data_IF_396061967022
#
_entry.id   IF_396061967022
#
_cell.length_a   1.000
_cell.length_b   1.000
_cell.length_c   1.000
_cell.angle_alpha   90.00
_cell.angle_beta   90.00
_cell.angle_gamma   90.00
#
_symmetry.space_group_name_H-M   'P 1'
#
loop_
_entity.id
_entity.type
_entity.pdbx_description
1 polymer ?
#
# COMPACT_ATOMS: atom_id res chain seq x y z
N UNK A 1 3.88 -10.08 -5.55
CA UNK A 1 3.51 -8.95 -5.67
C UNK A 1 3.27 -8.48 -6.87
N UNK A 2 4.48 -8.30 -7.80
CA UNK A 2 5.14 -8.45 -9.02
C UNK A 2 4.07 -8.39 -10.17
N UNK A 3 2.98 -9.71 -10.08
CA UNK A 3 2.03 -9.88 -11.60
C UNK A 3 1.13 -8.59 -10.97
N UNK A 4 0.51 -8.04 -9.57
CA UNK A 4 -0.63 -6.81 -9.37
C UNK A 4 0.19 -5.41 -9.95
N UNK A 5 1.40 -5.43 -9.84
CA UNK A 5 2.00 -4.11 -9.72
C UNK A 5 2.23 -4.39 -11.66
N UNK A 6 2.66 -5.12 -12.23
CA UNK A 6 2.46 -5.44 -13.82
C UNK A 6 1.08 -4.88 -14.17
N UNK A 7 0.59 -5.38 -13.63
CA UNK A 7 -1.43 -5.05 -14.33
C UNK A 7 -1.72 -3.66 -14.10
N UNK A 8 -1.16 -3.50 -12.64
CA UNK A 8 -1.84 -1.73 -12.55
C UNK A 8 -1.20 -1.04 -13.43
N UNK A 9 -0.03 -1.06 -13.41
CA UNK A 9 0.89 -0.34 -14.31
C UNK A 9 0.76 -0.36 -15.79
N UNK A 10 0.09 -1.10 -16.35
CA UNK A 10 -0.08 -1.23 -17.91
C UNK A 10 -1.38 -0.69 -18.15
N UNK A 11 -2.47 -0.84 -17.11
CA UNK A 11 -3.90 -0.09 -17.50
C UNK A 11 -3.59 1.61 -16.78
N UNK A 12 -2.77 1.75 -16.17
CA UNK A 12 -2.16 3.74 -15.78
C UNK A 12 -1.51 3.93 -16.75
N UNK A 13 -0.43 3.35 -17.59
CA UNK A 13 -0.03 3.48 -18.75
C UNK A 13 -0.67 3.53 -20.44
N UNK A 14 -1.76 2.67 -20.40
CA UNK A 14 -2.86 2.77 -21.34
C UNK A 14 -3.85 3.91 -21.29
N UNK A 15 -3.86 4.67 -19.76
CA UNK A 15 -4.37 5.62 -19.77
C UNK A 15 -5.89 5.76 -18.77
N UNK A 16 -6.28 4.59 -19.18
CA UNK A 16 -7.59 3.69 -18.75
C UNK A 16 -8.43 4.40 -17.82
N UNK A 17 -7.49 5.02 -16.21
CA UNK A 17 -8.32 6.10 -15.47
C UNK A 17 -7.78 7.54 -15.45
N UNK A 18 -6.94 7.43 -16.54
CA UNK A 18 -6.51 9.01 -16.80
C UNK A 18 -5.21 8.92 -15.65
N UNK A 19 -5.05 10.37 -14.82
CA UNK A 19 -4.27 9.93 -13.64
C UNK A 19 -4.27 9.67 -12.77
N UNK A 20 -3.43 9.23 -11.82
CA UNK A 20 -4.29 8.65 -10.50
C UNK A 20 -4.05 9.65 -9.19
N UNK A 21 -5.34 9.74 -8.47
CA UNK A 21 -5.50 10.54 -7.47
C UNK A 21 -5.47 10.33 -6.31
N UNK A 22 -5.87 8.78 -6.30
CA UNK A 22 -6.22 8.49 -4.25
C UNK A 22 -6.19 6.97 -5.03
N UNK A 23 -5.18 6.15 -3.99
CA UNK A 23 -5.13 4.87 -3.77
C UNK A 23 -5.70 4.52 -2.13
N UNK A 24 -6.34 3.68 -2.05
CA UNK A 24 -6.58 3.01 -0.78
C UNK A 24 -6.05 1.29 -1.05
N UNK A 25 -5.32 0.42 0.15
CA UNK A 25 -4.76 -0.56 -0.31
C UNK A 25 -5.06 -0.93 1.08
N UNK A 26 -5.48 -2.22 1.52
CA UNK A 26 -5.72 -3.17 2.43
C UNK A 26 -5.27 -3.92 2.40
N UNK A 27 -3.57 -4.61 3.12
CA UNK A 27 -2.91 -5.73 2.91
C UNK A 27 -3.32 -6.40 3.97
N UNK A 28 -4.05 -7.86 4.44
CA UNK A 28 -3.81 -8.60 5.60
C UNK A 28 -2.60 -9.39 5.25
N UNK A 29 -1.99 -9.46 6.17
CA UNK A 29 -0.36 -10.76 6.40
C UNK A 29 -0.87 -11.56 7.27
N UNK A 30 -0.54 -12.37 6.52
CA UNK A 30 -0.11 -14.03 8.23
C UNK A 30 0.71 -13.57 9.44
N UNK A 31 0.04 -14.02 10.32
CA UNK A 31 0.19 -13.76 11.72
C UNK A 31 1.81 -14.21 12.17
N UNK A 32 2.51 -14.70 11.41
CA UNK A 32 4.02 -15.20 11.37
C UNK A 32 4.86 -14.08 11.11
N UNK A 33 4.65 -13.01 10.11
CA UNK A 33 5.23 -12.04 10.27
C UNK A 33 5.45 -11.26 11.45
N UNK A 34 7.21 -10.96 11.85
CA UNK A 34 7.10 -10.41 12.98
C UNK A 34 7.38 -9.15 13.31
N UNK A 35 7.40 -8.41 12.03
CA UNK A 35 6.83 -6.71 12.37
C UNK A 35 5.97 -6.64 11.24
N UNK A 36 5.10 -5.30 11.36
CA UNK A 36 4.69 -5.33 10.03
C UNK A 36 5.24 -3.62 9.36
N UNK A 37 6.49 -3.62 9.84
CA UNK A 37 7.40 -2.09 8.78
C UNK A 37 7.43 -2.80 7.88
N UNK A 38 8.40 -3.84 7.25
CA UNK A 38 8.79 -4.13 6.17
C UNK A 38 7.46 -4.22 5.34
N UNK A 39 6.16 -4.78 5.48
CA UNK A 39 5.03 -5.03 4.52
C UNK A 39 4.34 -3.75 4.40
N UNK A 40 4.81 -2.75 5.64
CA UNK A 40 3.86 -1.23 5.01
C UNK A 40 5.30 -0.36 4.29
N UNK A 41 6.22 -0.35 4.43
CA UNK A 41 7.38 0.28 3.60
C UNK A 41 7.31 -0.51 2.44
N UNK A 42 7.30 -1.27 1.55
CA UNK A 42 6.57 -2.15 0.35
C UNK A 42 5.60 -2.00 -0.14
N UNK A 43 4.70 -1.43 0.89
CA UNK A 43 2.74 -1.19 -0.01
C UNK A 43 3.27 0.40 -0.02
N UNK A 44 4.11 1.43 0.84
CA UNK A 44 4.25 2.52 0.37
C UNK A 44 5.22 2.79 -0.72
N UNK A 45 5.92 1.87 -1.00
CA UNK A 45 7.08 1.94 -2.61
C UNK A 45 6.00 1.49 -3.42
N UNK A 46 4.85 0.37 -3.30
CA UNK A 46 4.02 0.32 -4.40
C UNK A 46 3.17 1.21 -5.07
N UNK A 47 2.65 2.09 -3.77
CA UNK A 47 2.06 3.50 -3.67
C UNK A 47 2.50 4.39 -4.56
N UNK A 48 3.70 4.68 -4.20
CA UNK A 48 4.59 5.66 -5.09
C UNK A 48 5.03 5.52 -6.62
N UNK A 49 4.77 3.81 -6.97
CA UNK A 49 5.18 3.65 -8.03
C UNK A 49 4.23 4.03 -9.27
N UNK A 50 3.04 3.82 -8.42
CA UNK A 50 1.63 4.15 -9.24
C UNK A 50 1.20 5.65 -8.98
N UNK A 51 1.56 6.32 -8.31
CA UNK A 51 1.36 7.88 -8.16
C UNK A 51 1.98 8.94 -9.20
N UNK A 52 1.50 9.95 -9.85
CA UNK A 52 2.53 10.90 -10.82
C UNK A 52 3.37 11.17 -10.09
N UNK A 53 2.92 11.92 -8.90
CA UNK A 53 4.02 12.72 -7.97
C UNK A 53 4.49 11.63 -7.35
N UNK A 54 5.78 13.09 -6.43
CA UNK A 54 6.48 12.49 -4.95
C UNK A 54 5.77 12.48 -3.79
N UNK A 55 6.10 11.71 -2.91
CA UNK A 55 5.86 11.80 -1.91
C UNK A 55 6.04 13.18 -1.40
N UNK A 56 4.93 13.87 -0.11
CA UNK A 56 5.66 15.02 0.03
C UNK A 56 5.24 15.01 2.17
N UNK A 57 4.23 14.23 2.48
CA UNK A 57 4.50 13.93 4.01
C UNK A 57 3.86 12.05 3.95
N UNK A 58 4.32 12.04 4.90
CA UNK A 58 3.72 10.65 5.82
C UNK A 58 3.29 10.91 7.09
N UNK A 59 2.24 10.32 7.19
CA UNK A 59 1.50 10.13 8.74
C UNK A 59 1.34 8.52 8.73
N UNK A 60 1.52 7.64 9.81
CA UNK A 60 1.87 6.94 10.22
C UNK A 60 0.70 6.71 11.67
N UNK A 61 0.07 5.45 11.83
CA UNK A 61 -0.90 4.83 13.29
C UNK A 61 -0.51 3.72 13.12
N UNK A 62 -0.19 3.15 14.42
CA UNK A 62 -0.41 1.69 14.95
C UNK A 62 0.71 1.60 15.71
N UNK A 63 1.16 -0.12 15.53
CA UNK A 63 2.27 -0.35 16.24
C UNK A 63 2.62 -1.33 15.53
N UNK A 64 3.72 -1.49 14.92
CA UNK A 64 4.55 -2.96 14.08
C UNK A 64 4.61 -3.98 14.41
N UNK A 65 4.43 -4.06 16.32
CA UNK A 65 4.30 -5.28 16.57
C UNK A 65 3.14 -6.02 17.03
N UNK A 66 1.86 -4.81 17.21
CA UNK A 66 0.43 -5.13 16.98
C UNK A 66 -0.20 -5.46 15.81
N UNK A 67 -1.78 -5.74 15.54
CA UNK A 67 -2.13 -6.39 14.73
C UNK A 67 -2.47 -5.06 13.94
N UNK A 68 -1.97 -3.86 13.54
CA UNK A 68 -1.90 -3.13 12.47
C UNK A 68 -1.59 -1.96 12.70
N UNK A 69 -1.14 -1.55 11.44
CA UNK A 69 -0.41 0.13 11.07
C UNK A 69 -0.75 0.86 10.05
N UNK A 70 -1.48 1.68 10.46
CA UNK A 70 -2.16 2.67 8.88
C UNK A 70 -1.28 3.31 8.15
N UNK A 71 -1.00 3.86 6.96
CA UNK A 71 0.01 4.83 6.84
C UNK A 71 -1.29 5.80 5.80
N UNK A 72 -1.02 7.10 5.91
CA UNK A 72 -1.40 7.85 4.72
C UNK A 72 0.26 8.77 4.08
N UNK A 73 -0.02 8.94 3.04
CA UNK A 73 1.06 9.49 1.67
C UNK A 73 0.35 10.58 1.52
N UNK A 74 0.68 11.77 1.60
CA UNK A 74 0.42 12.71 0.68
C UNK A 74 1.29 13.37 -0.07
N UNK A 75 0.77 13.37 -1.45
CA UNK A 75 1.94 13.62 -3.08
C UNK A 75 1.87 15.06 -2.77
N UNK A 76 3.21 15.41 -3.74
CA UNK A 76 3.09 16.82 -4.12
C UNK A 76 1.79 17.51 -4.69
N UNK A 77 1.75 17.17 -5.59
CA UNK A 77 0.50 16.96 -6.79
C UNK A 77 -0.67 16.96 -5.78
N UNK A 78 -1.36 16.94 -4.60
CA UNK A 78 -2.17 16.59 -3.58
C UNK A 78 -3.18 15.50 -4.03
N UNK A 79 -2.19 14.43 -4.79
CA UNK A 79 -2.89 13.06 -4.56
C UNK A 79 -2.65 12.30 -2.77
N UNK A 80 -3.37 11.52 -2.75
CA UNK A 80 -3.51 11.02 -1.20
C UNK A 80 -3.11 9.65 -1.42
N UNK A 81 -2.50 8.07 -0.42
CA UNK A 81 -2.71 7.23 -0.63
C UNK A 81 -2.89 7.01 1.07
N UNK A 82 -3.85 6.16 0.87
CA UNK A 82 -3.86 5.14 2.52
C UNK A 82 -4.17 3.25 2.48
N UNK A 83 -3.27 3.32 3.04
CA UNK A 83 -2.52 2.57 3.03
C UNK A 83 -2.72 0.96 4.46
N UNK A 84 -3.28 0.41 4.55
CA UNK A 84 -3.86 -0.66 6.22
C UNK A 84 -3.11 -1.85 5.89
N UNK A 85 -2.20 -1.84 6.74
CA UNK A 85 -1.50 -3.45 6.82
C UNK A 85 -1.68 -4.14 7.97
N UNK A 86 -2.57 -5.10 8.53
CA UNK A 86 -3.26 -5.52 9.15
C UNK A 86 -2.80 -6.96 9.15
N UNK A 87 -2.25 -7.74 10.49
CA UNK A 87 -2.01 -9.10 10.95
C UNK A 87 -3.66 -9.70 11.59
N UNK A 88 -3.79 -10.46 10.67
CA UNK A 88 -4.59 -11.94 10.79
C UNK A 88 -4.41 -13.00 10.83
N UNK A 89 -5.29 -14.34 11.15
CA UNK A 89 -4.64 -15.23 11.35
C UNK A 89 -5.17 -16.60 10.23
N UNK A 90 -5.46 -15.27 9.43
CA UNK A 90 -5.80 -16.21 7.81
C UNK A 90 -4.41 -15.45 7.36
N UNK A 91 -5.55 -16.83 5.90
CA UNK A 91 -3.42 -16.43 4.80
C UNK A 91 -3.42 -14.80 4.34
N UNK A 92 -2.62 -14.47 3.52
CA UNK A 92 -2.46 -13.07 3.01
C UNK A 92 -3.29 -12.79 2.14
N UNK A 93 -3.80 -11.29 1.86
CA UNK A 93 -5.03 -10.92 1.14
C UNK A 93 -4.26 -9.22 0.48
N UNK A 94 -4.73 -9.20 -0.56
CA UNK A 94 -4.81 -7.33 -0.47
C UNK A 94 -6.19 -7.26 -1.44
N UNK A 95 -6.54 -6.00 -1.05
CA UNK A 95 -7.48 -5.36 -1.71
C UNK A 95 -6.82 -4.15 -1.99
N UNK A 96 -6.96 -3.38 -3.05
CA UNK A 96 -7.22 -1.84 -3.76
C UNK A 96 -8.16 -1.61 -4.63
N UNK A 97 -8.30 -0.11 -4.24
CA UNK A 97 -8.88 1.16 -4.94
C UNK A 97 -7.91 1.69 -5.27
N UNK A 98 -7.94 2.18 -7.26
CA UNK A 98 -6.94 3.05 -7.25
C UNK A 98 -8.03 3.83 -7.93
N UNK A 99 -7.95 5.15 -7.42
CA UNK A 99 -9.09 6.03 -8.57
C UNK A 99 -8.29 6.68 -9.34
N UNK A 100 -8.32 6.82 -10.29
CA UNK A 100 -7.72 8.27 -11.52
C UNK A 100 -8.79 9.31 -12.09
N UNK A 101 -8.41 10.43 -12.47
CA UNK A 101 -9.50 11.13 -12.64
C UNK A 101 -10.24 11.19 -13.86
N UNK A 102 -10.21 9.96 -14.65
CA UNK A 102 -11.56 9.50 -15.47
C UNK A 102 -11.80 7.76 -15.17
N UNK A 103 -11.51 7.07 -14.02
CA UNK A 103 -11.98 5.84 -13.54
C UNK A 103 -11.07 4.81 -12.59
N UNK A 104 -11.22 3.69 -11.90
CA UNK A 104 -11.30 3.15 -11.09
C UNK A 104 -10.67 1.81 -11.61
N UNK A 105 -9.28 1.85 -10.72
CA UNK A 105 -9.12 -0.09 -10.97
C UNK A 105 -9.48 -0.44 -9.45
N UNK A 106 -10.39 -2.08 -9.56
CA UNK A 106 -10.62 -2.64 -8.03
C UNK A 106 -9.54 -4.07 -8.14
N UNK A 107 -8.97 -4.50 -6.88
CA UNK A 107 -8.39 -5.65 -7.16
C UNK A 107 -8.68 -6.18 -5.72
N UNK A 108 -9.56 -7.13 -5.29
CA UNK A 108 -9.75 -7.63 -4.35
C UNK A 108 -9.27 -9.54 -4.38
N UNK A 109 -8.85 -9.78 -3.40
CA UNK A 109 -8.18 -11.35 -3.07
C UNK A 109 -9.66 -12.38 -3.12
N UNK A 110 -9.41 -13.21 -4.17
CA UNK A 110 -11.00 -14.00 -4.11
C UNK A 110 -11.58 -14.34 -2.56
N UNK A 111 -12.51 -14.31 -2.25
CA UNK A 111 -12.72 -15.05 -0.82
C UNK A 111 -13.85 -16.15 -1.13
N UNK A 112 -13.69 -16.97 -0.04
CA UNK A 112 -14.84 -18.28 -0.27
C UNK A 112 -14.17 -19.19 -1.12
N UNK A 113 -15.16 -20.16 -1.72
CA UNK A 113 -14.68 -20.94 -2.74
C UNK A 113 -13.39 -20.92 -3.78
N UNK A 114 -13.30 -19.83 -4.12
CA UNK A 114 -12.53 -19.19 -5.16
C UNK A 114 -11.05 -19.16 -4.71
N UNK A 115 -10.97 -19.12 -3.52
CA UNK A 115 -9.55 -18.62 -2.69
C UNK A 115 -8.41 -19.94 -3.19
N UNK A 116 -9.21 -21.33 -3.55
CA UNK A 116 -7.91 -22.33 -3.57
C UNK A 116 -7.27 -22.05 -5.29
N UNK A 117 -7.60 -20.99 -5.89
CA UNK A 117 -7.20 -20.45 -6.98
C UNK A 117 -6.33 -19.02 -6.71
N UNK A 118 -6.81 -18.49 -5.65
CA UNK A 118 -5.73 -17.04 -5.76
C UNK A 118 -4.08 -17.53 -5.20
N UNK A 119 -3.35 -16.66 -5.85
CA UNK A 119 -2.20 -16.70 -5.40
C UNK A 119 -1.86 -15.81 -4.31
N UNK A 120 -1.46 -16.15 -3.27
CA UNK A 120 -1.29 -15.22 -2.04
C UNK A 120 -0.46 -13.64 -2.87
N UNK A 121 -0.79 -12.14 -2.21
CA UNK A 121 0.61 -11.44 -2.88
C UNK A 121 1.79 -12.16 -2.10
N UNK A 122 2.91 -12.28 -2.46
CA UNK A 122 4.30 -12.66 -1.92
C UNK A 122 4.84 -11.24 -1.95
N UNK A 123 5.48 -10.79 -0.63
CA UNK A 123 5.97 -9.52 -0.18
C UNK A 123 7.37 -9.87 -0.62
N UNK A 124 8.01 -8.80 -1.37
CA UNK A 124 9.08 -8.57 -1.49
C UNK A 124 10.06 -7.96 -0.14
N UNK A 125 11.18 -7.08 -0.89
CA UNK A 125 12.45 -6.53 -0.03
C UNK A 125 11.67 -5.51 0.81
N UNK A 126 12.08 -5.13 2.19
CA UNK A 126 12.12 -3.74 2.80
C UNK A 126 11.94 -2.61 1.47
N UNK A 127 10.77 -1.76 1.69
CA UNK A 127 10.36 -0.57 0.50
C UNK A 127 11.26 0.86 0.90
N UNK A 128 11.64 1.68 -0.26
CA UNK A 128 11.92 3.20 0.50
C UNK A 128 11.17 3.80 1.82
N UNK A 129 11.19 4.72 2.17
CA UNK A 129 10.85 5.51 3.19
C UNK A 129 10.42 4.63 4.44
N UNK A 130 11.19 3.42 4.70
CA UNK A 130 10.93 2.71 5.89
C UNK A 130 11.88 3.28 7.22
N UNK A 131 12.34 4.16 7.14
CA UNK A 131 12.91 4.97 8.58
C UNK A 131 11.77 6.00 8.98
N UNK A 132 11.33 6.90 7.78
CA UNK A 132 10.32 7.91 7.72
C UNK A 132 9.76 7.47 8.40
N UNK A 133 9.02 6.29 7.81
CA UNK A 133 7.28 5.58 8.64
C UNK A 133 7.60 5.11 10.56
N UNK A 134 9.00 4.86 10.00
CA UNK A 134 8.91 4.24 11.64
C UNK A 134 9.25 5.54 12.39
N UNK A 135 10.10 6.83 12.01
CA UNK A 135 9.98 7.90 12.68
C UNK A 135 8.19 8.52 12.65
N UNK A 136 7.51 8.53 12.00
CA UNK A 136 5.66 8.85 12.00
C UNK A 136 5.16 8.12 12.82
N UNK A 137 5.56 6.84 12.96
CA UNK A 137 5.04 5.43 14.05
C UNK A 137 5.66 5.90 15.51
N UNK A 138 6.85 6.37 15.30
CA UNK A 138 7.30 6.47 16.79
C UNK A 138 6.91 8.44 17.61
N UNK A 139 7.08 9.38 16.64
CA UNK A 139 6.41 10.51 16.97
C UNK A 139 4.79 10.43 16.95
N UNK A 140 4.19 9.71 16.39
CA UNK A 140 2.55 9.85 15.86
C UNK A 140 2.47 11.34 15.52
N UNK A 141 3.26 12.15 14.73
CA UNK A 141 3.14 13.58 13.75
C UNK A 141 3.43 13.01 12.46
N UNK A 142 3.33 13.93 11.63
CA UNK A 142 3.54 13.79 10.27
C UNK A 142 4.94 14.30 9.77
N UNK A 143 5.54 13.20 9.22
CA UNK A 143 6.74 13.75 8.52
C UNK A 143 7.13 14.19 7.05
N UNK A 144 7.78 15.49 6.82
CA UNK A 144 8.23 15.70 5.56
C UNK A 144 8.75 14.91 4.84
N UNK A 145 8.35 14.28 3.58
CA UNK A 145 9.67 13.82 2.79
C UNK A 145 10.59 14.84 2.30
N UNK A 146 11.62 15.04 2.77
CA UNK A 146 12.60 16.09 1.55
C UNK A 146 13.00 14.82 0.58
N UNK A 147 13.20 15.91 -0.39
CA UNK A 147 13.17 15.18 -1.92
C UNK A 147 14.46 15.69 -2.53
#
# INVERSE_FOLDING_TARGET
>A
MESLKKSVQSVIEKGRIGSPVFLRCVLHIASETSSLLQPTSEIVALSNGWMPSQPQRIYAQGDVNATQVTVMVQYTGGQMAMLSINRVETETAIDIMLVGNKGVIYHETPIGRNYLSATPPQLGTTGELTEVIADALATGQPITVEG
#
